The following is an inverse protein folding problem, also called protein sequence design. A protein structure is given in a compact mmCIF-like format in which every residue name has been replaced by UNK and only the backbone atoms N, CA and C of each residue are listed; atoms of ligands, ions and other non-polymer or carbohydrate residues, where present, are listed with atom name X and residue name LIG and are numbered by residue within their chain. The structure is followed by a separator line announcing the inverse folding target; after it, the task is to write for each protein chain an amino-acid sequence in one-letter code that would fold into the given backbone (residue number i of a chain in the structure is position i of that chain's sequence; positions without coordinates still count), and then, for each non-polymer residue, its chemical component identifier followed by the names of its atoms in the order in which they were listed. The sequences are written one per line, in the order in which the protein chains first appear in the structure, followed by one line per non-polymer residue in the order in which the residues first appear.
data_IF_075034298035
#
_entry.id   IF_075034298035
#
_cell.length_a   1.000
_cell.length_b   1.000
_cell.length_c   1.000
_cell.angle_alpha   90.00
_cell.angle_beta   90.00
_cell.angle_gamma   90.00
#
_symmetry.space_group_name_H-M   'P 1'
#
loop_
_entity.id
_entity.type
_entity.pdbx_description
1 polymer ?
#
# COMPACT_ATOMS: atom_id res chain seq x y z
N UNK A 1 -11.75 49.34 -10.41
CA UNK A 1 -12.55 48.90 -8.71
C UNK A 1 -13.44 47.63 -9.26
N UNK A 2 -12.56 46.21 -9.29
CA UNK A 2 -11.74 46.07 -8.45
C UNK A 2 -11.36 44.21 -7.89
N UNK A 3 -11.70 43.38 -8.75
CA UNK A 3 -11.66 42.12 -7.88
C UNK A 3 -11.48 40.68 -8.81
N UNK A 4 -10.49 41.10 -9.76
CA UNK A 4 -9.71 39.91 -10.35
C UNK A 4 -8.53 39.38 -10.26
N UNK A 5 -7.59 39.11 -9.05
CA UNK A 5 -6.56 38.86 -8.94
C UNK A 5 -6.33 37.70 -7.87
N UNK A 6 -7.33 37.61 -7.16
CA UNK A 6 -7.25 36.08 -6.23
C UNK A 6 -7.28 34.72 -6.49
N UNK A 7 -7.75 34.30 -7.64
CA UNK A 7 -8.07 32.96 -8.28
C UNK A 7 -7.12 32.00 -9.03
N UNK A 8 -5.91 32.73 -9.39
CA UNK A 8 -5.35 31.57 -10.30
C UNK A 8 -3.98 30.63 -9.31
N UNK A 9 -3.49 31.85 -8.42
CA UNK A 9 -2.42 31.17 -8.06
C UNK A 9 -2.68 30.23 -7.06
N UNK A 10 -3.69 29.08 -6.50
CA UNK A 10 -3.91 28.19 -5.98
C UNK A 10 -4.27 27.11 -6.74
N UNK A 11 -3.99 27.30 -7.64
CA UNK A 11 -4.07 25.70 -9.32
C UNK A 11 -2.67 25.13 -9.21
N UNK A 12 -1.47 26.32 -8.84
CA UNK A 12 -0.21 25.99 -9.47
C UNK A 12 0.80 24.62 -8.31
N UNK A 13 0.26 25.08 -7.08
CA UNK A 13 0.62 24.29 -5.87
C UNK A 13 0.08 22.80 -5.56
N UNK A 14 -0.95 23.19 -6.07
CA UNK A 14 -1.61 21.73 -5.88
C UNK A 14 -1.15 20.29 -7.14
N UNK A 15 -1.01 19.93 -8.42
CA UNK A 15 -0.08 19.58 -8.77
C UNK A 15 1.01 18.99 -8.33
N UNK A 16 2.18 19.99 -7.99
CA UNK A 16 3.54 19.19 -7.01
C UNK A 16 3.23 18.56 -5.63
N UNK A 17 1.64 18.82 -4.64
CA UNK A 17 1.52 18.35 -3.63
C UNK A 17 1.09 16.85 -3.79
N UNK A 18 0.50 16.52 -5.15
CA UNK A 18 -0.08 15.24 -5.33
C UNK A 18 0.96 13.97 -5.93
N UNK A 19 1.55 14.94 -6.79
CA UNK A 19 2.92 14.19 -6.68
C UNK A 19 3.96 13.83 -6.23
N UNK A 20 4.22 14.50 -5.30
CA UNK A 20 4.95 14.05 -4.06
C UNK A 20 4.07 13.36 -2.84
N UNK A 21 2.97 13.21 -2.53
CA UNK A 21 2.34 12.05 -1.57
C UNK A 21 2.32 11.01 -2.62
N UNK A 22 1.70 10.79 -3.84
CA UNK A 22 1.94 9.85 -4.16
C UNK A 22 3.26 9.25 -4.59
N UNK A 23 4.49 9.77 -4.64
CA UNK A 23 5.59 9.02 -4.75
C UNK A 23 5.93 8.25 -3.04
N UNK A 24 5.36 9.21 -2.27
CA UNK A 24 5.73 8.77 -0.76
C UNK A 24 4.88 7.49 -0.33
N UNK A 25 3.48 7.50 -0.93
CA UNK A 25 2.52 6.20 -1.01
C UNK A 25 3.66 5.29 -1.40
N UNK A 26 4.00 5.36 -2.81
CA UNK A 26 4.57 4.03 -3.39
C UNK A 26 5.72 3.29 -2.38
N UNK A 27 6.58 4.38 -1.79
CA UNK A 27 8.20 4.03 -1.06
C UNK A 27 6.90 3.19 0.45
N UNK A 28 6.25 3.87 0.90
CA UNK A 28 5.43 3.31 2.08
C UNK A 28 5.14 2.02 1.82
N UNK A 29 4.30 1.62 0.57
CA UNK A 29 3.51 0.52 0.34
C UNK A 29 5.12 -0.83 0.52
N UNK A 30 5.98 -0.31 -0.31
CA UNK A 30 7.30 -1.30 -0.65
C UNK A 30 7.98 -1.48 0.41
N UNK A 31 7.77 -0.50 1.54
CA UNK A 31 8.73 -0.32 2.90
C UNK A 31 7.79 -1.54 3.43
N UNK A 32 6.64 -1.13 3.54
CA UNK A 32 5.63 -2.31 4.60
C UNK A 32 6.01 -3.83 3.92
N UNK A 33 5.87 -4.00 2.76
CA UNK A 33 6.24 -5.45 2.25
C UNK A 33 6.81 -5.96 2.22
N UNK A 34 8.22 -5.17 2.39
CA UNK A 34 9.24 -5.67 1.89
C UNK A 34 9.43 -6.04 3.77
N UNK A 35 9.06 -5.58 4.94
CA UNK A 35 9.24 -6.26 6.04
C UNK A 35 7.98 -7.46 6.19
N UNK A 36 6.81 -7.56 5.67
CA UNK A 36 6.16 -8.81 5.91
C UNK A 36 7.18 -9.53 5.02
N UNK A 37 7.27 -9.85 4.00
CA UNK A 37 8.58 -10.54 2.85
C UNK A 37 9.44 -10.99 3.55
N UNK A 38 10.62 -9.97 4.58
CA UNK A 38 11.16 -10.48 5.07
C UNK A 38 11.09 -11.19 6.40
N UNK A 39 10.19 -11.25 7.00
CA UNK A 39 9.88 -12.43 7.78
C UNK A 39 8.51 -13.75 7.57
N UNK A 40 8.37 -13.62 6.63
CA UNK A 40 7.86 -14.28 5.55
C UNK A 40 8.32 -16.05 5.54
N UNK A 41 10.40 -15.47 5.32
CA UNK A 41 11.33 -16.62 5.50
C UNK A 41 10.75 -17.12 6.78
N UNK A 42 10.88 -16.59 7.72
CA UNK A 42 11.01 -17.21 9.03
C UNK A 42 9.67 -17.74 9.66
N UNK A 43 9.20 -18.38 8.95
CA UNK A 43 7.38 -18.95 9.33
C UNK A 43 6.33 -18.04 8.44
N UNK A 44 6.21 -18.54 7.42
CA UNK A 44 4.77 -17.58 6.60
C UNK A 44 4.18 -17.81 7.34
N UNK A 45 3.59 -18.27 8.89
CA UNK A 45 2.37 -17.98 9.73
C UNK A 45 2.67 -16.19 10.12
N UNK A 46 3.79 -15.71 10.50
CA UNK A 46 3.90 -14.48 10.96
C UNK A 46 3.61 -13.15 9.70
N UNK A 47 2.95 -13.62 8.72
CA UNK A 47 2.61 -12.39 7.92
C UNK A 47 1.40 -12.26 8.19
N UNK A 48 0.45 -12.67 8.52
CA UNK A 48 -0.49 -11.88 8.84
C UNK A 48 -0.50 -11.32 9.77
N UNK A 49 0.05 -11.47 10.77
CA UNK A 49 -0.09 -10.46 12.14
C UNK A 49 0.81 -9.16 11.91
N UNK A 50 1.26 -9.71 10.98
CA UNK A 50 2.51 -8.47 10.45
C UNK A 50 1.73 -7.72 9.56
N UNK A 51 1.32 -8.19 8.95
CA UNK A 51 0.09 -7.03 7.96
C UNK A 51 -0.31 -6.42 8.79
N UNK A 52 -1.28 -7.18 9.21
CA UNK A 52 -2.47 -6.48 10.15
C UNK A 52 -1.88 -5.13 10.97
N UNK A 53 -0.38 -5.19 11.56
CA UNK A 53 0.31 -4.42 12.90
C UNK A 53 0.52 -3.03 11.31
N UNK A 54 1.16 -3.66 10.61
CA UNK A 54 1.64 -2.52 9.27
C UNK A 54 0.69 -1.87 8.47
N UNK A 55 -0.29 -2.69 8.07
CA UNK A 55 -1.86 -1.95 7.48
C UNK A 55 -2.95 -1.45 7.89
N UNK A 56 -3.22 -2.19 8.94
CA UNK A 56 -4.12 -1.61 9.60
C UNK A 56 -3.53 -0.83 10.90
N UNK A 57 -2.72 -1.24 12.25
CA UNK A 57 -2.61 -0.46 13.08
C UNK A 57 -1.68 1.60 12.63
N UNK A 58 -0.59 0.90 11.94
CA UNK A 58 0.30 2.31 11.59
C UNK A 58 -0.34 2.59 10.60
N UNK A 59 -0.81 1.64 9.88
CA UNK A 59 -0.96 2.81 7.90
C UNK A 59 -2.51 3.16 7.66
N UNK A 60 -3.09 2.47 8.47
CA UNK A 60 -4.46 2.06 8.11
C UNK A 60 -5.16 2.43 6.79
N UNK A 61 -5.37 1.64 6.07
CA UNK A 61 -4.64 1.32 4.69
C UNK A 61 -6.08 0.53 4.53
N UNK A 62 -6.68 -0.63 5.53
CA UNK A 62 -7.33 -1.44 5.54
C UNK A 62 -7.74 -1.44 7.18
N UNK A 63 -8.88 -2.37 7.30
CA UNK A 63 -9.43 -2.43 8.86
C UNK A 63 -9.00 -3.82 8.50
N UNK A 64 -9.26 -4.73 10.32
CA UNK A 64 -8.82 -6.06 10.39
C UNK A 64 -10.07 -7.21 9.66
N UNK A 65 -10.76 -6.74 9.34
CA UNK A 65 -11.72 -7.58 8.37
C UNK A 65 -11.54 -7.57 7.02
N UNK A 66 -11.29 -6.36 6.71
CA UNK A 66 -10.45 -6.41 5.48
C UNK A 66 -9.44 -7.41 5.39
N UNK A 67 -8.44 -7.05 6.19
CA UNK A 67 -7.09 -7.96 5.58
C UNK A 67 -7.56 -9.36 5.85
N UNK A 68 -8.20 -9.86 6.72
CA UNK A 68 -9.06 -11.28 6.75
C UNK A 68 -9.28 -11.80 5.49
N UNK A 69 -10.19 -10.82 4.92
CA UNK A 69 -10.73 -11.18 3.99
C UNK A 69 -9.70 -11.46 2.55
N UNK A 70 -9.36 -9.98 2.57
CA UNK A 70 -8.06 -10.17 1.47
C UNK A 70 -7.09 -12.07 1.84
N UNK A 71 -6.73 -11.87 3.01
CA UNK A 71 -6.07 -13.49 3.29
C UNK A 71 -6.83 -14.53 2.69
N UNK A 72 -8.32 -14.55 3.03
CA UNK A 72 -9.17 -15.59 2.61
C UNK A 72 -9.10 -15.66 1.32
N UNK A 73 -9.26 -14.38 0.04
CA UNK A 73 -9.16 -14.69 -1.43
C UNK A 73 -7.62 -15.05 -2.14
N UNK A 74 -6.61 -14.23 -0.99
CA UNK A 74 -5.11 -15.10 -1.47
C UNK A 74 -5.05 -16.39 -1.09
N UNK A 75 -5.62 -17.16 -0.04
CA UNK A 75 -5.63 -18.36 0.03
C UNK A 75 -6.63 -19.27 -1.32
N UNK A 76 -7.65 -18.77 -1.95
CA UNK A 76 -8.21 -19.31 -2.65
C UNK A 76 -7.25 -19.26 -4.06
N UNK A 77 -6.38 -18.11 -4.80
CA UNK A 77 -5.54 -17.87 -5.42
C UNK A 77 -4.39 -18.85 -5.25
N UNK A 78 -3.45 -19.46 -6.59
CA UNK A 78 -2.44 -20.55 -6.67
C UNK A 78 -1.52 -19.46 -6.29
N UNK A 79 -0.08 -20.17 -5.56
CA UNK A 79 0.80 -19.04 -5.76
C UNK A 79 1.42 -18.66 -4.00
N UNK A 80 2.17 -17.95 -3.98
CA UNK A 80 1.96 -17.61 -2.17
C UNK A 80 1.31 -16.12 -2.00
N UNK A 81 0.74 -16.94 -0.69
CA UNK A 81 -0.67 -16.17 -0.24
C UNK A 81 0.00 -14.62 0.36
N UNK A 82 1.46 -14.56 0.58
CA UNK A 82 2.09 -13.20 0.93
C UNK A 82 2.11 -12.41 -0.32
N UNK A 83 2.10 -12.87 -1.66
CA UNK A 83 2.19 -12.41 -3.06
C UNK A 83 0.70 -11.72 -2.91
N UNK A 84 -0.15 -12.65 -2.97
CA UNK A 84 -1.85 -12.63 -3.49
C UNK A 84 -2.26 -11.25 -2.46
N UNK A 85 -1.99 -11.04 -1.43
CA UNK A 85 -1.99 -10.03 -0.47
C UNK A 85 -1.73 -9.05 -0.17
N UNK A 86 -0.04 -8.99 -1.24
CA UNK A 86 0.89 -7.37 -1.47
C UNK A 86 0.11 -7.11 -2.24
N UNK A 87 -0.30 -7.82 -3.35
CA UNK A 87 -1.13 -7.66 -4.81
C UNK A 87 -2.34 -6.49 -4.44
N UNK A 88 -3.26 -7.45 -4.05
CA UNK A 88 -4.53 -7.04 -3.89
C UNK A 88 -4.69 -5.42 -2.39
N UNK A 89 -3.85 -5.71 -1.71
CA UNK A 89 -3.50 -4.25 -0.62
C UNK A 89 -3.25 -3.24 -1.22
N UNK A 90 -2.05 -3.96 -2.34
CA UNK A 90 -0.89 -2.64 -3.20
C UNK A 90 -2.24 -1.99 -3.78
N UNK A 91 -3.11 -2.66 -4.72
CA UNK A 91 -3.80 -2.11 -5.94
C UNK A 91 -4.73 -1.50 -5.13
N UNK A 92 -5.56 -1.97 -3.51
CA UNK A 92 -6.68 -1.17 -3.36
C UNK A 92 -6.05 0.15 -2.84
N UNK A 93 -4.59 0.72 -2.21
CA UNK A 93 -4.05 1.43 -1.62
C UNK A 93 -4.10 2.66 -3.03
N UNK A 94 -3.58 1.90 -3.91
CA UNK A 94 -2.92 2.82 -5.21
C UNK A 94 -3.09 2.58 -6.92
N UNK A 95 -3.88 1.55 -6.78
CA UNK A 95 -4.02 1.04 -7.72
C UNK A 95 -2.89 0.09 -8.29
N UNK A 96 -2.82 0.03 -9.88
CA UNK A 96 -2.10 -0.85 -10.13
C UNK A 96 -0.07 -0.56 -9.93
N UNK A 97 -0.03 0.72 -9.86
CA UNK A 97 1.19 1.17 -9.14
C UNK A 97 1.41 1.14 -7.93
N UNK A 98 0.43 0.77 -7.04
CA UNK A 98 0.49 0.09 -5.86
C UNK A 98 0.63 -0.93 -5.62
N UNK A 99 0.23 -1.87 -6.43
CA UNK A 99 0.30 -3.21 -6.42
C UNK A 99 1.52 -3.71 -7.03
N UNK A 100 2.14 -3.20 -8.09
CA UNK A 100 3.56 -3.56 -8.62
C UNK A 100 4.62 -3.01 -7.55
N UNK A 101 4.86 -1.61 -6.29
CA UNK A 101 5.17 -1.55 -5.75
C UNK A 101 5.35 -2.63 -4.56
N UNK A 102 3.93 -2.68 -4.06
CA UNK A 102 4.16 -3.94 -2.65
C UNK A 102 4.45 -5.26 -3.48
N UNK A 103 4.56 -5.65 -4.42
CA UNK A 103 4.84 -7.19 -4.91
C UNK A 103 6.62 -7.08 -4.87
N UNK A 104 6.79 -5.79 -5.52
CA UNK A 104 8.48 -5.63 -5.75
C UNK A 104 8.73 -5.60 -3.99
N UNK A 105 8.13 -5.08 -3.11
CA UNK A 105 8.37 -5.21 -1.81
C UNK A 105 8.56 -6.05 -1.54
N UNK A 106 7.60 -7.19 -1.43
CA UNK A 106 7.25 -8.69 -0.92
C UNK A 106 8.56 -9.49 -1.36
N UNK A 107 9.23 -9.18 -2.58
CA UNK A 107 9.41 -9.99 -3.58
C UNK A 107 11.46 -10.06 -3.36
N UNK A 108 11.85 -8.46 -3.19
CA UNK A 108 12.87 -8.06 -2.71
C UNK A 108 13.94 -8.86 -1.30
N UNK A 109 13.42 -9.14 -0.18
CA UNK A 109 14.20 -10.16 0.72
C UNK A 109 13.89 -11.33 0.68
#
# INVERSE_FOLDING_TARGET
MGEKKGATAVKSGRGKRIFKKWFVLQGKLFYSFFKVGLLTFGGGYAMLPMIQKEIVDKRRWADDNEVIDVFAVSQTLPGAIALNSAAQIGFKVSGVSGAVSSLFGAITP
#
